data_IF_862485070459
#
_entry.id   IF_862485070459
#
_cell.length_a   1.000
_cell.length_b   1.000
_cell.length_c   1.000
_cell.angle_alpha   90.00
_cell.angle_beta   90.00
_cell.angle_gamma   90.00
#
_symmetry.space_group_name_H-M   'P 1'
#
loop_
_entity.id
_entity.type
_entity.pdbx_description
1 polymer ?
#
# COMPACT_ATOMS: atom_id res chain seq x y z
N UNK A 1 22.82 -25.95 40.90
CA UNK A 1 21.95 -25.01 40.11
C UNK A 1 20.27 -25.37 40.83
N UNK A 2 19.76 -24.39 40.98
CA UNK A 2 18.16 -24.42 41.45
C UNK A 2 17.67 -24.49 40.21
N UNK A 3 16.23 -25.43 40.22
CA UNK A 3 15.27 -25.27 39.08
C UNK A 3 14.83 -24.20 38.51
N UNK A 4 14.48 -22.66 39.69
CA UNK A 4 14.29 -21.24 39.77
C UNK A 4 14.83 -20.56 38.98
N UNK A 5 16.70 -20.95 38.86
CA UNK A 5 17.27 -19.82 38.01
C UNK A 5 16.94 -20.66 36.71
N UNK A 6 16.81 -21.81 36.52
CA UNK A 6 16.27 -22.42 34.58
C UNK A 6 15.44 -21.48 34.33
N UNK A 7 14.42 -21.33 35.54
CA UNK A 7 12.68 -20.86 34.93
C UNK A 7 12.84 -19.37 34.82
N UNK A 8 13.69 -18.34 35.67
CA UNK A 8 14.08 -17.21 35.27
C UNK A 8 14.99 -16.84 34.51
N UNK A 9 15.91 -18.01 33.74
CA UNK A 9 15.99 -17.28 32.07
C UNK A 9 15.47 -18.27 30.85
N UNK A 10 14.61 -18.85 31.27
CA UNK A 10 13.62 -19.09 29.99
C UNK A 10 12.86 -18.04 30.04
N UNK A 11 12.02 -17.65 31.14
CA UNK A 11 10.97 -16.66 31.33
C UNK A 11 11.93 -14.91 30.47
N UNK A 12 12.97 -14.91 30.84
CA UNK A 12 13.93 -14.06 30.29
C UNK A 12 13.89 -13.91 29.11
N UNK A 13 14.03 -15.07 28.61
CA UNK A 13 14.06 -14.94 26.95
C UNK A 13 13.11 -14.93 26.59
N UNK A 14 11.87 -15.56 26.97
CA UNK A 14 10.76 -15.40 26.22
C UNK A 14 10.39 -13.81 26.63
N UNK A 15 10.44 -13.25 27.49
CA UNK A 15 10.32 -11.76 27.35
C UNK A 15 10.99 -11.21 25.99
N UNK A 16 12.27 -11.20 25.89
CA UNK A 16 13.05 -10.74 24.83
C UNK A 16 12.14 -10.64 23.58
N UNK A 17 11.71 -12.16 23.26
CA UNK A 17 11.18 -12.59 22.09
C UNK A 17 10.22 -11.98 21.92
N UNK A 18 9.12 -11.99 22.96
CA UNK A 18 7.86 -10.95 23.18
C UNK A 18 8.40 -9.70 22.33
N UNK A 19 9.56 -8.58 22.99
CA UNK A 19 9.70 -7.77 22.58
C UNK A 19 10.13 -7.35 21.46
N UNK A 20 10.94 -8.39 20.74
CA UNK A 20 11.26 -8.54 19.69
C UNK A 20 10.04 -8.85 18.39
N UNK A 21 9.29 -9.55 18.62
CA UNK A 21 8.13 -9.69 18.25
C UNK A 21 7.68 -8.55 17.88
N UNK A 22 6.89 -8.26 19.18
CA UNK A 22 6.12 -6.70 19.07
C UNK A 22 6.70 -5.05 18.18
N UNK A 23 8.14 -5.47 18.06
CA UNK A 23 9.04 -4.20 16.87
C UNK A 23 8.65 -4.95 16.09
N UNK A 24 8.50 -5.58 15.73
CA UNK A 24 8.60 -6.17 14.39
C UNK A 24 7.21 -6.19 13.60
N UNK A 25 6.22 -6.57 14.63
CA UNK A 25 4.79 -6.07 14.25
C UNK A 25 4.56 -4.52 14.17
N UNK A 26 4.88 -3.98 14.79
CA UNK A 26 4.97 -2.14 14.78
C UNK A 26 5.47 -2.11 13.22
N UNK A 27 6.75 -2.57 13.02
CA UNK A 27 7.16 -1.87 11.44
C UNK A 27 6.63 -2.90 10.84
N UNK A 28 6.04 -3.83 10.68
CA UNK A 28 5.02 -4.56 9.92
C UNK A 28 4.09 -3.51 9.51
N UNK A 29 3.28 -3.08 10.26
CA UNK A 29 2.09 -2.25 10.93
C UNK A 29 2.64 -0.73 10.14
N UNK A 30 3.39 -0.24 10.19
CA UNK A 30 4.38 1.07 9.82
C UNK A 30 4.32 1.11 8.06
N UNK A 31 5.31 0.07 8.12
CA UNK A 31 5.22 -0.25 6.31
C UNK A 31 3.88 -0.58 5.96
N UNK A 32 2.98 -1.14 6.22
CA UNK A 32 1.49 -1.13 5.75
C UNK A 32 1.14 0.10 5.13
N UNK A 33 0.87 1.01 6.18
CA UNK A 33 0.61 2.00 5.91
C UNK A 33 0.55 2.61 5.21
N UNK A 34 2.32 2.84 4.96
CA UNK A 34 2.84 3.16 3.76
C UNK A 34 2.89 2.64 2.64
N UNK A 35 2.50 1.19 2.64
CA UNK A 35 1.72 0.95 1.22
C UNK A 35 0.44 1.31 0.88
N UNK A 36 -0.42 1.23 1.77
CA UNK A 36 -1.44 1.37 1.67
C UNK A 36 -1.84 3.32 0.93
N UNK A 37 -1.07 3.71 1.13
CA UNK A 37 -0.85 5.56 1.17
C UNK A 37 -0.57 5.60 -0.22
N UNK A 38 0.68 4.73 -0.23
CA UNK A 38 1.09 4.34 -1.84
C UNK A 38 0.05 4.07 -2.58
N UNK A 39 -0.47 3.21 -2.45
CA UNK A 39 -1.96 2.53 -3.39
C UNK A 39 -2.64 3.19 -3.83
N UNK A 40 -2.86 3.44 -2.81
CA UNK A 40 -4.18 4.78 -2.87
C UNK A 40 -3.96 5.70 -3.96
N UNK A 41 -2.50 6.35 -3.60
CA UNK A 41 -2.19 7.43 -4.67
C UNK A 41 -1.53 6.76 -6.01
N UNK A 42 -1.52 5.51 -6.09
CA UNK A 42 -1.78 5.13 -7.49
C UNK A 42 -2.93 4.85 -8.23
N UNK A 43 -3.55 4.83 -7.33
CA UNK A 43 -5.40 4.39 -7.69
C UNK A 43 -5.83 5.52 -8.15
N UNK A 44 -5.20 6.64 -7.29
CA UNK A 44 -5.78 8.42 -8.03
C UNK A 44 -5.51 8.22 -9.36
N UNK A 45 -4.24 8.47 -8.87
CA UNK A 45 -3.38 8.60 -10.63
C UNK A 45 -4.44 7.81 -11.51
N UNK A 46 -4.54 6.63 -11.71
CA UNK A 46 -4.88 5.64 -12.70
C UNK A 46 -6.20 6.40 -12.33
N UNK A 47 -7.06 6.52 -11.54
CA UNK A 47 -8.28 7.15 -12.46
C UNK A 47 -8.45 8.29 -12.92
N UNK A 48 -7.01 9.25 -12.51
CA UNK A 48 -7.23 10.79 -13.12
C UNK A 48 -7.06 10.20 -14.75
N UNK A 49 -6.21 9.75 -14.92
CA UNK A 49 -5.56 9.28 -16.13
C UNK A 49 -6.47 8.20 -16.92
N UNK A 50 -7.02 7.75 -16.95
CA UNK A 50 -8.33 6.89 -17.35
C UNK A 50 -9.13 8.28 -17.44
N UNK A 51 -10.17 8.90 -16.77
CA UNK A 51 -10.46 10.13 -17.58
C UNK A 51 -10.14 10.92 -18.18
N UNK A 52 -8.82 11.16 -18.44
CA UNK A 52 -8.16 11.78 -19.44
C UNK A 52 -8.26 11.62 -20.59
N UNK A 53 -8.19 9.87 -20.58
CA UNK A 53 -8.14 9.04 -21.71
C UNK A 53 -9.47 9.12 -22.89
N UNK A 54 -10.25 8.92 -21.56
CA UNK A 54 -11.64 8.74 -21.93
C UNK A 54 -12.28 10.53 -23.18
N UNK A 55 -11.27 11.94 -22.07
CA UNK A 55 -12.18 12.97 -22.48
C UNK A 55 -11.28 13.38 -24.06
N UNK A 56 -10.25 12.51 -23.83
CA UNK A 56 -9.17 12.74 -25.52
C UNK A 56 -9.63 11.58 -26.35
N UNK A 57 -10.45 10.55 -26.38
CA UNK A 57 -10.96 9.93 -27.01
C UNK A 57 -12.58 10.60 -27.68
N UNK A 58 -12.85 11.02 -26.74
CA UNK A 58 -14.46 11.78 -26.77
C UNK A 58 -13.90 13.09 -27.97
N UNK A 59 -13.15 13.61 -27.73
CA UNK A 59 -12.31 15.13 -28.53
C UNK A 59 -11.91 14.29 -29.92
N UNK A 60 -11.10 13.50 -30.41
CA UNK A 60 -11.06 12.63 -31.38
C UNK A 60 -12.09 12.42 -32.18
N UNK A 61 -13.18 11.46 -31.61
CA UNK A 61 -14.25 10.97 -32.18
C UNK A 61 -14.79 12.15 -32.53
N UNK A 62 -15.25 13.62 -31.84
CA UNK A 62 -15.85 14.42 -31.61
C UNK A 62 -15.15 15.09 -33.60
N UNK A 63 -14.05 15.46 -33.79
CA UNK A 63 -13.05 15.97 -34.55
C UNK A 63 -13.54 15.18 -35.64
N UNK A 64 -13.58 13.91 -35.90
CA UNK A 64 -13.74 12.57 -37.00
C UNK A 64 -15.12 13.01 -37.25
N UNK A 65 -16.23 13.06 -36.48
CA UNK A 65 -17.50 13.38 -36.50
C UNK A 65 -17.45 14.67 -37.92
N UNK A 66 -16.84 15.91 -37.05
CA UNK A 66 -16.92 17.27 -38.04
C UNK A 66 -16.34 17.28 -39.27
N UNK A 67 -15.22 16.58 -39.57
CA UNK A 67 -14.43 16.28 -41.01
C UNK A 67 -15.67 15.24 -41.84
N UNK A 68 -16.50 14.36 -41.45
CA UNK A 68 -16.80 13.88 -42.22
C UNK A 68 -18.06 14.56 -42.21
N UNK A 69 -18.68 15.62 -41.56
CA UNK A 69 -19.83 16.55 -41.67
C UNK A 69 -19.40 17.94 -42.79
N UNK A 70 -18.13 18.37 -42.90
CA UNK A 70 -17.83 19.20 -43.63
C UNK A 70 -17.10 18.52 -44.97
N UNK A 71 -17.35 17.06 -45.33
CA UNK A 71 -17.50 16.91 -47.15
C UNK A 71 -18.57 16.57 -47.52
#
# INVERSE_FOLDING_TARGET
MSESADYKDIITEYKEQVRVLKEQISELEDANKSKDAALKRALQKLEHTTSDLENANKEINEMKDLDKKSE
#
